data_IF_896544199589
#
_entry.id   IF_896544199589
#
_cell.length_a   1.000
_cell.length_b   1.000
_cell.length_c   1.000
_cell.angle_alpha   90.00
_cell.angle_beta   90.00
_cell.angle_gamma   90.00
#
_symmetry.space_group_name_H-M   'P 1'
#
loop_
_entity.id
_entity.type
_entity.pdbx_description
1 polymer ?
#
# COMPACT_ATOMS: atom_id res chain seq x y z
N UNK A 1 1.75 10.84 -25.24
CA UNK A 1 2.91 11.34 -23.73
C UNK A 1 3.54 10.61 -23.08
N UNK A 2 2.78 9.49 -22.35
CA UNK A 2 3.29 8.17 -21.30
C UNK A 2 3.54 7.44 -22.15
N UNK A 3 2.66 6.89 -23.34
CA UNK A 3 3.45 5.70 -23.84
C UNK A 3 4.91 6.00 -24.55
N UNK A 4 4.58 7.07 -25.51
CA UNK A 4 6.31 7.64 -26.14
C UNK A 4 7.31 7.71 -25.09
N UNK A 5 7.27 8.23 -23.32
CA UNK A 5 8.25 8.18 -22.70
C UNK A 5 8.38 6.75 -21.93
N UNK A 6 7.78 5.57 -21.98
CA UNK A 6 7.53 4.28 -21.61
C UNK A 6 8.75 3.52 -22.65
N UNK A 7 8.39 4.00 -23.84
CA UNK A 7 9.25 2.98 -25.04
C UNK A 7 10.72 3.41 -24.95
N UNK A 8 10.95 5.34 -24.76
CA UNK A 8 12.13 5.97 -24.70
C UNK A 8 12.66 5.32 -23.51
N UNK A 9 12.46 5.26 -22.51
CA UNK A 9 12.96 4.33 -21.28
C UNK A 9 13.21 2.52 -21.43
N UNK A 10 12.66 1.88 -22.53
CA UNK A 10 13.26 0.72 -22.76
C UNK A 10 14.48 1.25 -23.90
N UNK A 11 14.60 1.68 -24.65
CA UNK A 11 15.29 1.53 -25.55
C UNK A 11 16.62 2.21 -24.82
N UNK A 12 16.48 3.35 -23.51
CA UNK A 12 17.76 3.56 -22.61
C UNK A 12 17.76 2.00 -22.09
N UNK A 13 17.29 1.80 -21.56
CA UNK A 13 17.55 0.52 -20.30
C UNK A 13 18.33 -0.67 -21.24
N UNK A 14 18.16 -0.27 -23.12
CA UNK A 14 18.90 -1.69 -23.87
C UNK A 14 20.10 -1.20 -23.89
N UNK A 15 20.30 -0.08 -23.56
CA UNK A 15 22.19 0.56 -23.37
C UNK A 15 22.27 0.63 -22.58
N UNK A 16 21.63 0.83 -21.55
CA UNK A 16 22.28 1.17 -20.16
C UNK A 16 21.86 0.60 -18.82
N UNK A 17 22.95 -0.10 -18.00
CA UNK A 17 22.26 -0.97 -16.51
C UNK A 17 21.64 -0.03 -15.96
N UNK A 18 20.26 -0.17 -15.05
CA UNK A 18 19.79 0.23 -14.23
C UNK A 18 20.69 0.38 -12.69
N UNK A 19 21.43 -0.72 -12.40
CA UNK A 19 22.84 -0.44 -11.91
C UNK A 19 23.37 0.83 -11.61
N UNK A 20 23.79 1.25 -12.80
CA UNK A 20 24.53 2.51 -13.30
C UNK A 20 24.17 4.30 -12.96
N UNK A 21 22.98 3.55 -12.11
CA UNK A 21 21.97 5.27 -11.50
C UNK A 21 21.98 5.41 -9.97
N UNK A 22 21.81 6.66 -9.25
CA UNK A 22 21.94 6.74 -8.31
C UNK A 22 20.55 5.88 -7.61
N UNK A 23 20.70 5.34 -6.52
CA UNK A 23 19.63 4.63 -5.76
C UNK A 23 18.37 5.39 -5.90
N UNK A 24 18.11 6.97 -5.95
CA UNK A 24 17.16 7.65 -5.53
C UNK A 24 16.68 7.63 -7.10
N UNK A 25 17.55 7.67 -8.70
CA UNK A 25 16.87 7.39 -9.71
C UNK A 25 16.67 6.44 -10.09
N UNK A 26 16.98 5.11 -9.69
CA UNK A 26 16.19 4.11 -10.03
C UNK A 26 15.27 4.04 -8.91
N UNK A 27 14.68 4.09 -7.91
CA UNK A 27 13.54 4.27 -7.50
C UNK A 27 12.35 4.88 -8.86
N UNK A 28 12.90 6.02 -8.95
CA UNK A 28 11.84 7.15 -10.04
C UNK A 28 11.59 6.52 -11.08
N UNK A 29 12.75 5.84 -11.76
CA UNK A 29 12.60 5.00 -12.86
C UNK A 29 11.48 3.73 -12.67
N UNK A 30 11.54 2.74 -11.75
CA UNK A 30 10.75 2.04 -10.96
C UNK A 30 9.20 2.07 -11.07
N UNK A 31 9.50 3.42 -10.41
CA UNK A 31 8.12 4.02 -10.51
C UNK A 31 7.42 4.37 -11.21
N UNK A 32 8.01 5.05 -12.23
CA UNK A 32 8.03 4.90 -13.77
C UNK A 32 7.19 4.12 -14.30
N UNK A 33 8.03 3.37 -14.45
CA UNK A 33 7.70 1.59 -15.26
C UNK A 33 6.62 1.11 -14.64
N UNK A 34 6.40 0.85 -13.45
CA UNK A 34 5.24 0.59 -13.21
C UNK A 34 3.88 1.68 -13.33
N UNK A 35 3.86 2.61 -12.90
CA UNK A 35 3.07 3.45 -13.55
C UNK A 35 2.36 3.45 -14.79
N UNK A 36 3.19 3.19 -15.91
CA UNK A 36 2.99 3.29 -17.01
C UNK A 36 2.87 2.03 -17.35
N UNK A 37 3.10 0.67 -16.65
CA UNK A 37 2.35 0.08 -17.42
C UNK A 37 0.82 -0.30 -16.57
N UNK A 38 0.57 0.01 -15.24
CA UNK A 38 -0.47 0.19 -14.79
C UNK A 38 -1.48 1.05 -15.65
N UNK A 39 -1.00 2.34 -15.87
CA UNK A 39 -2.34 3.20 -16.30
C UNK A 39 -2.26 2.93 -17.78
N UNK A 40 -1.31 2.56 -18.17
CA UNK A 40 -1.92 2.53 -19.85
C UNK A 40 -1.83 0.64 -20.23
N UNK A 41 -2.15 -0.05 -19.14
CA UNK A 41 -2.60 -1.47 -19.48
C UNK A 41 -1.86 -2.57 -20.79
N UNK A 42 -0.46 -2.07 -20.29
CA UNK A 42 0.69 -2.50 -21.04
C UNK A 42 1.22 -3.79 -20.38
N UNK A 43 1.21 -5.11 -21.46
CA UNK A 43 1.84 -6.25 -20.77
C UNK A 43 3.03 -6.04 -20.51
N UNK A 44 3.37 -6.44 -19.43
CA UNK A 44 4.86 -6.57 -18.70
C UNK A 44 6.21 -7.87 -19.29
N UNK A 45 7.20 -7.09 -20.23
CA UNK A 45 7.89 -7.70 -20.92
C UNK A 45 9.05 -8.83 -19.61
N UNK A 46 9.49 -9.64 -20.04
CA UNK A 46 10.47 -10.37 -18.84
C UNK A 46 11.65 -9.76 -18.97
N UNK A 47 12.03 -8.80 -19.65
CA UNK A 47 13.27 -8.02 -19.77
C UNK A 47 12.94 -6.60 -18.44
N UNK A 48 11.47 -6.58 -18.65
CA UNK A 48 11.02 -4.96 -17.53
C UNK A 48 10.79 -5.86 -16.07
N UNK A 49 10.52 -7.24 -15.92
CA UNK A 49 10.63 -7.86 -15.00
C UNK A 49 11.94 -8.17 -14.25
N UNK A 50 13.05 -8.42 -15.34
CA UNK A 50 14.14 -8.65 -14.65
C UNK A 50 15.08 -7.31 -13.94
N UNK A 51 14.59 -5.85 -14.50
CA UNK A 51 14.85 -4.88 -14.08
C UNK A 51 14.34 -4.42 -13.07
N UNK A 52 13.08 -4.66 -12.43
CA UNK A 52 12.40 -4.68 -11.39
C UNK A 52 12.76 -5.40 -10.60
N UNK A 53 12.92 -6.58 -10.78
CA UNK A 53 13.28 -7.41 -9.35
C UNK A 53 14.73 -7.26 -9.04
N UNK A 54 15.95 -7.16 -10.53
CA UNK A 54 16.89 -6.34 -9.79
C UNK A 54 17.08 -5.22 -8.93
N UNK A 55 16.12 -4.26 -8.94
CA UNK A 55 16.04 -3.20 -8.18
C UNK A 55 15.65 -3.35 -6.76
N UNK A 56 14.58 -3.93 -6.97
CA UNK A 56 14.09 -4.26 -5.82
C UNK A 56 14.85 -5.10 -5.05
N UNK A 57 15.55 -6.08 -5.41
CA UNK A 57 16.79 -6.44 -4.71
C UNK A 57 17.68 -5.94 -4.31
N UNK A 58 18.12 -5.03 -4.91
CA UNK A 58 19.36 -3.89 -4.36
C UNK A 58 18.27 -2.80 -3.29
N UNK A 59 17.10 -2.02 -3.68
CA UNK A 59 16.52 -1.77 -3.02
C UNK A 59 16.41 -1.70 -1.43
N UNK A 60 15.94 -3.23 -1.17
CA UNK A 60 15.83 -4.18 0.42
C UNK A 60 17.25 -4.05 1.08
N UNK A 61 18.66 -3.96 0.10
CA UNK A 61 19.69 -4.06 0.82
C UNK A 61 19.51 -2.47 2.17
N UNK A 62 18.90 -1.44 1.69
CA UNK A 62 18.64 -0.50 2.22
C UNK A 62 17.60 -0.36 3.48
N UNK A 63 17.61 -0.65 4.79
CA UNK A 63 16.54 -0.63 5.74
C UNK A 63 15.83 0.69 5.78
N UNK A 64 16.33 1.86 5.85
CA UNK A 64 15.54 3.20 5.57
C UNK A 64 14.74 3.38 4.52
N UNK A 65 14.78 2.73 3.52
CA UNK A 65 14.22 2.20 2.50
C UNK A 65 12.89 1.63 1.98
N UNK A 66 13.08 0.49 3.23
CA UNK A 66 12.13 -1.06 2.87
C UNK A 66 10.42 -0.48 3.17
N UNK A 67 9.90 0.83 3.28
CA UNK A 67 8.76 1.29 3.38
C UNK A 67 8.39 1.42 1.98
N UNK A 68 9.45 2.09 1.59
CA UNK A 68 9.28 3.25 -0.11
C UNK A 68 9.50 1.35 -1.21
N UNK A 69 10.32 0.33 -0.93
CA UNK A 69 9.73 -0.75 -1.75
C UNK A 69 8.61 -1.69 -1.65
N UNK A 70 8.40 -1.56 -0.28
CA UNK A 70 6.50 -2.08 -0.28
C UNK A 70 5.86 -1.43 -1.15
N UNK A 71 5.59 -0.13 -0.74
CA UNK A 71 4.58 0.94 -1.95
C UNK A 71 5.36 0.33 -3.11
N UNK A 72 6.39 0.26 -3.91
CA UNK A 72 6.58 0.03 -5.47
C UNK A 72 6.04 -1.11 -5.73
N UNK A 73 6.21 -2.41 -4.45
CA UNK A 73 5.86 -3.51 -4.49
C UNK A 73 4.33 -3.87 -4.58
N UNK A 74 3.87 -2.92 -3.72
CA UNK A 74 1.78 -2.97 -3.73
C UNK A 74 1.69 -2.56 -5.14
N UNK A 75 2.24 -1.60 -5.68
CA UNK A 75 1.86 -0.51 -6.87
C UNK A 75 2.15 -1.48 -8.28
N UNK A 76 3.09 -2.74 -8.30
CA UNK A 76 3.07 -3.75 -8.92
C UNK A 76 2.77 -5.04 -8.82
N UNK A 77 1.85 -5.20 -7.27
CA UNK A 77 1.58 -6.53 -6.87
C UNK A 77 0.16 -6.33 -7.21
N UNK A 78 -0.50 -4.79 -7.47
CA UNK A 78 -1.96 -4.39 -7.45
C UNK A 78 -2.04 -4.66 -9.10
N UNK A 79 -0.94 -4.74 -10.26
CA UNK A 79 -1.49 -4.98 -11.35
C UNK A 79 -1.33 -6.22 -11.92
N UNK A 80 -0.50 -7.33 -11.11
CA UNK A 80 -0.09 -8.60 -11.71
C UNK A 80 -1.05 -9.34 -10.79
N UNK A 81 -1.69 -8.98 -9.70
CA UNK A 81 -2.45 -9.91 -8.96
C UNK A 81 -3.79 -8.84 -9.15
N UNK A 82 -4.98 -9.26 -9.99
CA UNK A 82 -5.97 -8.38 -10.46
C UNK A 82 -7.01 -8.48 -9.13
N UNK A 83 -6.77 -8.09 -8.27
CA UNK A 83 -7.74 -7.81 -7.15
C UNK A 83 -9.23 -7.42 -7.42
N UNK A 84 -9.33 -7.01 -8.84
CA UNK A 84 -10.55 -7.20 -9.13
C UNK A 84 -11.53 -7.91 -9.71
N UNK A 85 -10.47 -8.76 -10.09
CA UNK A 85 -10.85 -10.78 -10.52
C UNK A 85 -11.32 -11.05 -9.53
N UNK A 86 -13.25 -11.02 -9.68
CA UNK A 86 -13.82 -11.16 -8.43
C UNK A 86 -14.41 -12.80 -8.69
N UNK A 87 -13.56 -13.80 -8.44
CA UNK A 87 -13.85 -15.31 -8.25
C UNK A 87 -13.87 -15.82 -7.53
N UNK A 88 -14.76 -16.33 -6.84
CA UNK A 88 -14.59 -17.85 -5.72
C UNK A 88 -13.33 -18.22 -6.16
N UNK A 89 -12.79 -17.91 -7.14
CA UNK A 89 -11.64 -19.29 -6.96
C UNK A 89 -9.83 -18.04 -6.73
N UNK A 90 -10.24 -17.00 -5.52
CA UNK A 90 -9.37 -16.23 -5.23
C UNK A 90 -8.00 -17.49 -4.90
N UNK A 91 -7.00 -17.60 -5.58
CA UNK A 91 -5.56 -18.41 -5.78
C UNK A 91 -5.31 -18.86 -4.21
N UNK A 92 -5.05 -19.71 -3.80
CA UNK A 92 -4.23 -19.97 -2.35
C UNK A 92 -3.30 -19.10 -2.73
N UNK A 93 -2.22 -19.05 -3.72
CA UNK A 93 -1.24 -18.08 -3.98
C UNK A 93 -1.47 -16.19 -3.58
N UNK A 94 -3.12 -15.90 -3.91
CA UNK A 94 -2.97 -14.19 -3.72
C UNK A 94 -3.22 -14.42 -2.66
N UNK A 95 -4.37 -15.25 -1.68
CA UNK A 95 -3.82 -14.88 -0.35
C UNK A 95 -2.97 -14.55 0.44
N UNK A 96 -2.02 -15.73 -0.17
CA UNK A 96 -0.76 -15.88 0.80
C UNK A 96 0.32 -14.50 0.46
N UNK A 97 0.01 -14.11 -1.35
CA UNK A 97 0.52 -12.58 -1.35
C UNK A 97 0.61 -11.54 -0.98
N UNK A 98 -0.67 -11.28 -0.31
CA UNK A 98 -1.37 -10.26 0.89
C UNK A 98 -1.01 -10.25 2.01
N UNK A 99 -1.47 -11.38 2.38
CA UNK A 99 -0.90 -11.56 3.45
C UNK A 99 0.98 -11.24 3.67
N UNK A 100 1.80 -12.01 3.41
CA UNK A 100 2.99 -11.03 2.92
C UNK A 100 2.94 -10.23 2.85
N UNK A 101 2.93 -9.19 1.85
CA UNK A 101 2.77 -7.82 1.77
C UNK A 101 2.41 -7.10 3.09
N UNK A 102 0.95 -7.26 3.58
CA UNK A 102 0.80 -6.85 4.61
C UNK A 102 1.62 -6.61 6.01
N UNK A 103 2.12 -7.93 6.09
CA UNK A 103 3.33 -8.72 7.17
C UNK A 103 4.53 -7.09 7.29
N UNK A 104 4.99 -7.43 5.68
CA UNK A 104 6.03 -6.38 5.47
C UNK A 104 5.68 -5.52 5.28
N UNK A 105 4.81 -4.38 4.78
CA UNK A 105 4.12 -2.94 4.75
C UNK A 105 4.09 -2.60 6.97
N UNK A 106 3.96 -3.26 7.49
CA UNK A 106 3.49 -3.50 9.47
C UNK A 106 5.13 -3.21 9.61
N UNK A 107 6.12 -4.42 9.23
CA UNK A 107 7.08 -4.46 9.60
C UNK A 107 8.36 -2.99 9.13
N UNK A 108 7.89 -2.48 7.80
CA UNK A 108 8.45 -1.31 7.14
C UNK A 108 8.09 -0.05 8.24
N UNK A 109 7.03 -0.44 8.56
CA UNK A 109 6.52 0.89 9.09
C UNK A 109 6.98 0.84 10.62
N UNK A 110 7.16 0.13 11.15
CA UNK A 110 7.51 -0.17 12.61
C UNK A 110 9.39 -0.11 12.51
N UNK A 111 10.07 -0.52 12.09
CA UNK A 111 11.16 -0.52 11.43
C UNK A 111 12.34 0.44 11.95
N UNK A 112 13.33 0.08 13.00
CA UNK A 112 13.96 1.35 14.37
C UNK A 112 14.88 2.38 13.56
N UNK A 113 15.56 1.93 12.45
CA UNK A 113 16.03 2.57 11.49
C UNK A 113 15.51 3.15 10.22
N UNK A 114 14.26 2.72 10.12
CA UNK A 114 13.45 3.76 9.14
C UNK A 114 12.74 4.77 10.39
N UNK A 115 12.28 4.71 11.13
CA UNK A 115 11.19 5.25 12.64
C UNK A 115 13.29 6.31 12.86
N UNK A 116 13.92 6.11 13.43
CA UNK A 116 15.29 6.98 13.64
C UNK A 116 15.54 7.58 12.71
N UNK A 117 15.70 7.72 11.92
CA UNK A 117 15.69 8.23 10.10
C UNK A 117 14.87 9.55 10.02
N UNK A 118 13.70 8.80 10.04
CA UNK A 118 12.52 9.79 9.70
C UNK A 118 12.63 10.93 10.96
N UNK A 119 12.69 10.58 12.26
CA UNK A 119 12.79 11.16 13.40
C UNK A 119 13.95 12.34 13.36
N UNK A 120 15.04 12.07 12.72
CA UNK A 120 16.05 12.92 12.76
C UNK A 120 16.21 13.71 11.78
N UNK A 121 15.80 13.48 10.44
CA UNK A 121 15.93 14.33 9.36
C UNK A 121 14.79 14.99 9.13
N UNK A 122 13.39 14.77 9.61
CA UNK A 122 12.11 15.24 9.24
C UNK A 122 12.07 14.96 7.54
N UNK A 123 13.17 14.74 7.00
CA UNK A 123 13.29 14.23 5.80
C UNK A 123 12.88 13.04 4.86
N UNK A 124 12.67 12.78 3.74
CA UNK A 124 13.07 11.12 3.16
C UNK A 124 14.29 11.63 2.12
N UNK A 125 14.87 11.15 2.04
CA UNK A 125 16.50 11.58 1.35
C UNK A 125 15.59 11.65 -0.36
N UNK A 126 14.77 9.74 -0.48
CA UNK A 126 14.30 9.53 -2.11
C UNK A 126 13.83 11.37 -2.35
N UNK A 127 13.18 12.10 -1.94
CA UNK A 127 12.39 13.24 -2.48
C UNK A 127 12.75 14.67 -2.20
N UNK A 128 14.06 14.82 -1.69
CA UNK A 128 14.57 15.81 -1.12
C UNK A 128 14.63 17.05 -2.35
N UNK A 129 15.50 16.60 -3.43
CA UNK A 129 15.51 17.08 -4.33
C UNK A 129 14.50 17.23 -5.58
N UNK A 130 13.81 16.51 -5.50
CA UNK A 130 12.52 16.57 -6.16
C UNK A 130 11.78 17.64 -5.31
N UNK A 131 11.25 17.88 -4.23
CA UNK A 131 10.87 19.16 -3.81
C UNK A 131 11.75 20.43 -3.79
N UNK A 132 13.08 20.27 -3.30
CA UNK A 132 13.34 21.87 -3.20
C UNK A 132 13.68 22.34 -4.70
N UNK A 133 14.12 21.44 -5.85
CA UNK A 133 13.91 22.11 -7.13
C UNK A 133 13.31 21.78 -8.09
N UNK A 134 12.14 21.00 -8.18
CA UNK A 134 10.88 21.17 -9.01
C UNK A 134 9.25 20.91 -8.63
N UNK A 135 8.90 20.15 -6.97
CA UNK A 135 7.73 20.26 -6.57
C UNK A 135 7.65 22.18 -6.06
N UNK A 136 8.72 22.90 -5.98
CA UNK A 136 8.31 24.33 -5.52
C UNK A 136 7.67 24.88 -6.73
N UNK A 137 7.50 24.35 -7.79
CA UNK A 137 6.46 24.85 -9.13
C UNK A 137 4.98 24.30 -8.88
N UNK A 138 5.05 23.39 -8.14
CA UNK A 138 3.51 22.60 -8.14
C UNK A 138 3.12 24.02 -6.66
N UNK A 139 1.96 24.45 -6.46
CA UNK A 139 1.33 25.32 -5.72
C UNK A 139 0.72 24.01 -5.20
N UNK A 140 0.39 24.20 -3.65
CA UNK A 140 -0.28 23.44 -2.43
C UNK A 140 -1.71 23.47 -2.97
N UNK A 141 -2.27 24.42 -3.46
CA UNK A 141 -4.14 24.51 -4.40
C UNK A 141 -3.73 23.44 -5.57
N UNK A 142 -3.05 23.19 -6.45
CA UNK A 142 -2.77 22.62 -7.56
C UNK A 142 -2.87 20.67 -6.52
N UNK A 143 -1.98 20.84 -5.91
CA UNK A 143 -1.73 19.49 -5.08
C UNK A 143 -3.36 19.52 -4.54
N UNK A 144 -3.54 19.91 -3.29
CA UNK A 144 -4.84 19.81 -3.02
C UNK A 144 -6.12 19.44 -4.36
N UNK A 145 -6.07 20.27 -5.36
CA UNK A 145 -7.37 20.47 -6.37
C UNK A 145 -7.26 18.56 -7.05
N UNK A 146 -5.46 18.43 -7.23
CA UNK A 146 -5.54 16.84 -7.72
C UNK A 146 -6.24 15.60 -6.76
N UNK A 147 -5.73 15.78 -5.46
CA UNK A 147 -5.95 14.91 -4.52
C UNK A 147 -7.70 15.01 -4.32
N UNK A 148 -8.18 15.95 -4.56
CA UNK A 148 -9.85 16.45 -4.84
C UNK A 148 -10.68 16.02 -5.66
N UNK A 149 -9.69 16.37 -6.86
CA UNK A 149 -10.01 15.64 -8.12
C UNK A 149 -9.90 14.08 -8.44
N UNK A 150 -8.99 13.26 -7.68
CA UNK A 150 -8.76 11.89 -7.55
C UNK A 150 -9.95 11.40 -6.88
N UNK A 151 -10.14 11.91 -5.67
CA UNK A 151 -11.62 11.57 -4.80
C UNK A 151 -12.76 11.65 -5.36
N UNK A 152 -13.08 12.57 -6.40
CA UNK A 152 -14.45 12.91 -6.81
C UNK A 152 -14.83 11.63 -7.84
N UNK A 153 -13.53 11.40 -8.91
CA UNK A 153 -13.29 10.90 -9.81
C UNK A 153 -13.98 9.51 -9.51
N UNK A 154 -12.86 8.98 -8.55
CA UNK A 154 -12.73 7.60 -7.93
C UNK A 154 -14.21 7.18 -7.42
N UNK A 155 -14.82 7.72 -6.62
CA UNK A 155 -16.56 7.94 -5.99
C UNK A 155 -17.11 7.22 -6.94
N UNK A 156 -17.26 8.41 -8.73
CA UNK A 156 -18.40 7.98 -9.54
C UNK A 156 -18.49 6.91 -10.26
N UNK A 157 -17.04 6.49 -10.22
CA UNK A 157 -16.86 4.92 -10.95
C UNK A 157 -17.19 3.74 -10.16
N UNK A 158 -16.87 3.59 -8.55
CA UNK A 158 -17.34 2.51 -7.90
C UNK A 158 -18.57 2.14 -7.16
N UNK A 159 -19.62 3.11 -7.57
CA UNK A 159 -21.21 2.45 -7.55
C UNK A 159 -21.60 1.50 -8.51
N UNK A 160 -20.83 0.67 -9.50
CA UNK A 160 -21.33 -0.26 -10.53
C UNK A 160 -20.33 -1.34 -10.15
N UNK A 161 -19.64 -1.91 -9.24
CA UNK A 161 -18.97 -2.66 -8.85
C UNK A 161 -19.50 -3.44 -7.63
N UNK A 162 -20.49 -3.60 -7.45
CA UNK A 162 -21.17 -4.78 -6.03
C UNK A 162 -21.22 -6.27 -6.55
N UNK A 163 -20.40 -6.64 -6.40
CA UNK A 163 -20.51 -8.28 -6.66
C UNK A 163 -20.30 -9.16 -5.00
N UNK A 164 -21.46 -9.81 -5.14
CA UNK A 164 -22.01 -10.63 -3.86
C UNK A 164 -21.23 -11.52 -3.71
N UNK A 165 -20.11 -11.55 -3.74
CA UNK A 165 -19.55 -12.89 -3.44
C UNK A 165 -19.26 -13.17 -2.15
N UNK A 166 -19.46 -14.92 -1.90
CA UNK A 166 -18.63 -15.17 -0.18
C UNK A 166 -16.88 -14.86 0.11
N UNK A 167 -16.63 -13.75 0.68
CA UNK A 167 -15.33 -13.38 0.85
C UNK A 167 -14.46 -14.63 2.50
N UNK A 168 -13.84 -15.50 1.89
CA UNK A 168 -12.97 -16.06 3.01
C UNK A 168 -12.92 -15.42 4.59
N UNK A 169 -13.10 -15.82 5.33
CA UNK A 169 -12.72 -15.23 6.74
C UNK A 169 -11.25 -14.49 6.91
N UNK A 170 -10.41 -15.14 6.17
CA UNK A 170 -8.67 -14.47 5.71
C UNK A 170 -9.14 -13.76 5.34
N UNK A 171 -9.54 -13.41 3.69
CA UNK A 171 -9.63 -11.98 3.05
C UNK A 171 -10.24 -11.30 4.12
N UNK A 172 -11.35 -10.96 4.39
CA UNK A 172 -11.64 -10.20 5.52
C UNK A 172 -10.82 -9.37 6.48
N UNK A 173 -10.09 -10.47 7.05
CA UNK A 173 -9.36 -10.46 8.21
C UNK A 173 -8.04 -9.39 7.57
N UNK A 174 -7.73 -9.91 6.46
CA UNK A 174 -6.53 -8.84 5.82
C UNK A 174 -7.25 -7.78 5.46
N UNK A 175 -8.42 -7.32 4.73
CA UNK A 175 -9.09 -6.18 4.77
C UNK A 175 -9.15 -5.66 5.80
N UNK A 176 -9.35 -5.92 7.10
CA UNK A 176 -9.46 -5.05 8.32
C UNK A 176 -8.04 -4.65 8.56
N UNK A 177 -7.02 -5.67 8.25
CA UNK A 177 -5.54 -5.52 9.08
C UNK A 177 -5.33 -3.71 7.86
N UNK A 178 -5.44 -4.20 6.66
CA UNK A 178 -5.12 -3.06 5.69
C UNK A 178 -5.48 -2.13 6.00
N UNK A 179 -7.24 -1.66 6.85
CA UNK A 179 -7.67 -0.72 7.20
C UNK A 179 -7.14 -0.08 8.25
N UNK A 180 -6.30 -1.18 9.34
CA UNK A 180 -5.59 -0.78 10.70
C UNK A 180 -4.87 -0.09 10.09
N UNK A 181 -3.68 -0.56 9.08
CA UNK A 181 -2.42 0.13 8.46
C UNK A 181 -3.18 1.69 8.13
N UNK A 182 -3.73 1.46 7.10
CA UNK A 182 -4.32 3.01 6.75
C UNK A 182 -4.58 4.14 7.91
N UNK A 183 -5.44 3.81 8.62
CA UNK A 183 -6.25 4.87 9.83
C UNK A 183 -4.86 4.65 10.80
N UNK A 184 -3.90 3.79 11.22
CA UNK A 184 -2.86 4.36 11.95
C UNK A 184 -1.49 5.11 10.63
N UNK A 185 -1.70 4.68 9.53
CA UNK A 185 -0.42 5.60 8.98
C UNK A 185 -1.19 7.04 8.39
N UNK A 186 -2.44 7.41 8.40
CA UNK A 186 -2.91 8.83 8.33
C UNK A 186 -2.35 9.66 9.79
N UNK A 187 -2.60 8.83 10.84
CA UNK A 187 -2.42 9.59 12.15
C UNK A 187 -0.96 9.76 12.29
N UNK A 188 0.31 8.88 12.00
CA UNK A 188 1.58 8.78 12.00
C UNK A 188 1.77 8.01 10.61
N UNK A 189 3.18 8.51 10.55
CA UNK A 189 3.93 7.86 9.05
C UNK A 189 4.95 6.59 9.92
N UNK A 190 4.90 6.08 10.66
CA UNK A 190 5.53 5.13 11.51
C UNK A 190 4.18 4.58 12.70
N UNK A 191 4.55 2.94 12.69
CA UNK A 191 4.14 2.23 13.51
C UNK A 191 4.79 2.43 14.90
N UNK A 192 4.10 2.25 16.12
CA UNK A 192 5.19 1.79 17.27
C UNK A 192 5.09 0.05 17.30
N UNK A 193 6.25 -0.36 17.48
CA UNK A 193 6.19 -1.77 17.58
C UNK A 193 5.19 -2.68 18.44
N UNK A 194 4.57 -1.88 19.38
CA UNK A 194 3.72 -2.74 20.19
C UNK A 194 2.36 -2.91 19.06
N UNK A 195 1.97 -1.78 18.60
CA UNK A 195 0.80 -1.64 17.46
C UNK A 195 1.33 -3.28 16.07
N UNK A 196 2.48 -2.72 15.92
CA UNK A 196 3.03 -3.38 14.65
C UNK A 196 2.52 -5.39 15.20
N UNK A 197 3.21 -5.66 16.37
CA UNK A 197 3.24 -6.95 16.77
C UNK A 197 1.61 -7.41 17.10
N UNK A 198 0.92 -6.26 17.40
CA UNK A 198 -0.27 -6.71 17.25
C UNK A 198 -1.35 -6.77 16.19
N UNK A 199 -0.67 -5.83 15.46
CA UNK A 199 -1.16 -6.19 13.75
C UNK A 199 -1.18 -7.60 13.02
N UNK A 200 0.40 -7.88 13.38
CA UNK A 200 1.25 -9.01 13.12
C UNK A 200 0.01 -10.55 13.92
N UNK A 201 -0.29 -10.30 14.60
CA UNK A 201 -0.59 -11.41 15.80
C UNK A 201 -2.04 -11.86 14.99
N UNK A 202 -2.85 -10.84 14.58
CA UNK A 202 -4.04 -10.77 13.75
C UNK A 202 -3.57 -11.89 12.56
N UNK A 203 -2.70 -12.13 12.28
CA UNK A 203 -2.85 -13.26 11.18
C UNK A 203 -2.31 -14.54 11.72
N UNK A 204 -2.28 -14.66 13.16
CA UNK A 204 -1.96 -15.76 13.37
C UNK A 204 -3.14 -17.14 13.68
N UNK A 205 -4.48 -16.62 13.76
CA UNK A 205 -5.10 -17.49 14.23
C UNK A 205 -5.55 -18.52 12.68
N UNK A 206 -5.10 -18.05 11.46
CA UNK A 206 -5.16 -18.69 10.50
C UNK A 206 -4.23 -19.93 9.94
N UNK A 207 -2.75 -19.60 10.10
CA UNK A 207 -1.60 -20.01 10.35
C UNK A 207 -1.43 -21.93 10.67
N UNK A 208 -2.46 -22.62 11.48
CA UNK A 208 -2.50 -23.69 11.39
C UNK A 208 -3.81 -24.47 10.82
N UNK A 209 -2.62 -25.61 10.22
CA UNK A 209 -3.42 -26.83 10.26
C UNK A 209 -4.31 -27.42 11.21
N UNK A 210 -5.89 -27.33 10.48
CA UNK A 210 -6.20 -28.07 11.53
C UNK A 210 -6.05 -29.40 11.82
N UNK A 211 -5.88 -30.12 13.04
CA UNK A 211 -5.57 -31.37 13.44
C UNK A 211 -6.15 -31.82 14.42
N UNK A 212 -5.94 -30.32 15.46
CA UNK A 212 -6.77 -30.25 17.14
C UNK A 212 -7.88 -29.72 17.05
N UNK A 213 -8.72 -31.49 16.81
CA UNK A 213 -10.12 -31.28 17.36
C UNK A 213 -10.37 -30.47 18.56
N UNK A 214 -11.01 -29.41 18.44
CA UNK A 214 -11.40 -28.23 19.37
C UNK A 214 -12.03 -29.37 21.18
N UNK A 215 -11.75 -29.87 21.71
CA UNK A 215 -12.72 -30.16 22.92
C UNK A 215 -13.45 -28.72 23.41
N UNK A 216 -14.52 -29.29 23.24
CA UNK A 216 -15.85 -27.94 23.23
C UNK A 216 -15.33 -27.64 24.93
N UNK A 217 -14.56 -26.62 25.32
CA UNK A 217 -15.19 -25.38 26.36
C UNK A 217 -15.83 -24.07 25.93
N UNK A 218 -16.69 -23.80 26.93
CA UNK A 218 -17.37 -22.44 26.54
C UNK A 218 -16.69 -20.84 26.41
N UNK A 219 -17.32 -21.08 24.97
CA UNK A 219 -17.49 -19.76 24.79
C UNK A 219 -17.05 -18.44 25.31
N UNK A 220 -15.51 -17.99 25.35
CA UNK A 220 -14.98 -16.71 25.54
C UNK A 220 -14.48 -16.23 24.34
N UNK A 221 -15.57 -15.68 23.42
CA UNK A 221 -14.79 -14.44 22.46
C UNK A 221 -13.79 -13.56 22.96
N UNK A 222 -12.01 -14.01 23.06
CA UNK A 222 -11.54 -13.09 22.87
C UNK A 222 -12.16 -11.64 22.11
N UNK A 223 -12.81 -11.00 23.11
CA UNK A 223 -13.12 -9.37 22.29
C UNK A 223 -11.51 -8.82 23.11
N UNK A 224 -10.90 -8.89 21.75
CA UNK A 224 -9.46 -7.74 21.88
C UNK A 224 -9.68 -6.63 22.27
N UNK A 225 -9.64 -6.39 23.57
CA UNK A 225 -9.87 -5.13 23.89
C UNK A 225 -8.89 -3.94 23.40
N UNK A 226 -9.20 -3.72 21.77
CA UNK A 226 -8.62 -2.71 21.57
C UNK A 226 -9.56 -1.59 22.49
N UNK A 227 -8.88 -1.14 23.97
CA UNK A 227 -8.81 0.49 23.98
C UNK A 227 -9.15 1.16 23.04
N UNK A 228 -10.17 1.08 22.69
CA UNK A 228 -10.67 2.25 21.12
C UNK A 228 -11.27 3.14 22.12
N UNK A 229 -11.31 4.58 21.34
CA UNK A 229 -12.42 5.21 21.26
C UNK A 229 -13.54 4.97 20.98
N UNK A 230 -14.76 4.77 21.29
CA UNK A 230 -15.80 4.95 21.11
C UNK A 230 -16.00 4.76 19.74
N UNK A 231 -15.68 5.30 18.53
CA UNK A 231 -16.17 4.43 17.07
C UNK A 231 -15.93 3.75 16.52
N UNK A 232 -15.22 2.54 17.11
CA UNK A 232 -15.32 1.10 16.96
C UNK A 232 -16.44 0.39 16.36
N UNK A 233 -17.34 0.47 17.94
CA UNK A 233 -18.35 -0.54 18.04
C UNK A 233 -19.46 -0.41 17.60
N UNK A 234 -19.64 0.76 16.41
CA UNK A 234 -20.73 0.88 15.63
C UNK A 234 -20.24 0.57 13.52
N UNK A 235 -19.13 -0.06 13.58
CA UNK A 235 -18.56 -0.06 12.46
C UNK A 235 -18.04 -1.71 11.73
N UNK A 236 -18.66 -2.48 12.05
CA UNK A 236 -18.42 -3.76 11.80
C UNK A 236 -19.07 -3.95 10.36
N UNK A 237 -20.17 -3.73 10.30
CA UNK A 237 -20.48 -3.71 9.25
C UNK A 237 -20.09 -2.76 7.83
N UNK A 238 -19.28 -2.15 8.11
CA UNK A 238 -18.70 -0.96 6.68
C UNK A 238 -18.02 -2.09 6.03
N UNK A 239 -16.73 -2.71 7.08
CA UNK A 239 -15.51 -3.14 6.63
C UNK A 239 -16.02 -4.51 6.04
N UNK A 240 -16.88 -5.29 5.94
CA UNK A 240 -17.13 -5.96 4.93
C UNK A 240 -17.44 -5.65 3.43
N UNK A 241 -17.86 -4.83 3.25
CA UNK A 241 -18.20 -3.74 2.11
C UNK A 241 -17.30 -3.18 1.19
N UNK A 242 -16.21 -2.50 1.91
CA UNK A 242 -14.46 -1.83 1.44
C UNK A 242 -13.89 -3.40 0.76
N UNK A 243 -13.95 -3.20 -0.33
CA UNK A 243 -12.78 -3.66 -1.35
C UNK A 243 -11.58 -3.56 -0.70
N UNK A 244 -10.30 -4.96 -0.48
CA UNK A 244 -8.92 -4.51 -0.50
C UNK A 244 -8.53 -4.01 -1.52
N UNK A 245 -8.45 -3.44 -2.65
CA UNK A 245 -8.20 -2.65 -3.46
C UNK A 245 -8.45 -1.72 -3.44
N UNK A 246 -9.40 -0.80 -3.00
CA UNK A 246 -9.69 0.54 -2.95
C UNK A 246 -8.78 1.23 -1.42
N UNK A 247 -8.69 0.23 -0.34
CA UNK A 247 -7.65 0.68 0.81
C UNK A 247 -6.46 0.72 0.60
N UNK A 248 -6.43 -0.12 -0.77
CA UNK A 248 -4.74 0.24 -1.20
C UNK A 248 -4.33 1.21 -2.21
N UNK A 249 -5.47 1.53 -3.08
CA UNK A 249 -5.32 2.94 -3.63
C UNK A 249 -5.36 3.88 -2.45
N UNK A 250 -6.04 4.08 -1.17
CA UNK A 250 -6.05 4.88 -0.53
C UNK A 250 -4.72 5.24 0.63
N UNK A 251 -4.25 3.90 0.75
CA UNK A 251 -3.09 3.83 1.30
C UNK A 251 -1.83 4.69 0.42
N UNK A 252 -2.10 4.38 -0.74
CA UNK A 252 -1.17 4.58 -2.05
C UNK A 252 -1.45 6.56 -1.93
N UNK A 253 -2.71 6.66 -1.85
CA UNK A 253 -2.40 8.35 -2.36
C UNK A 253 -2.07 8.80 -0.83
N UNK A 254 -2.36 8.50 0.04
CA UNK A 254 -2.19 9.20 1.37
C UNK A 254 -0.28 8.77 1.48
N UNK A 255 0.37 7.37 1.13
CA UNK A 255 1.89 7.84 1.03
C UNK A 255 2.33 8.73 0.08
N UNK A 256 1.57 9.06 -1.14
CA UNK A 256 2.00 9.77 -2.24
C UNK A 256 2.09 11.41 -1.70
N UNK A 257 0.97 11.61 -0.71
CA UNK A 257 0.85 13.09 -0.34
C UNK A 257 1.68 13.30 0.66
N UNK A 258 2.05 12.34 1.84
CA UNK A 258 3.43 12.47 2.91
C UNK A 258 4.16 12.85 1.94
N UNK A 259 4.97 11.23 1.30
CA UNK A 259 6.52 11.12 0.81
C UNK A 259 6.88 11.87 -0.45
N UNK A 260 6.09 12.15 -1.62
CA UNK A 260 6.33 12.70 -2.85
C UNK A 260 6.05 14.36 -3.16
N UNK A 261 4.65 14.50 -2.19
CA UNK A 261 4.78 15.94 -2.25
C UNK A 261 5.07 16.39 -1.34
N UNK A 262 5.91 15.55 -0.15
CA UNK A 262 6.41 16.23 1.03
C UNK A 262 5.54 16.85 2.15
N UNK A 263 4.41 16.55 2.13
CA UNK A 263 3.80 16.78 3.35
C UNK A 263 3.49 15.56 4.31
N UNK A 264 4.59 15.52 5.09
CA UNK A 264 4.43 14.53 6.35
C UNK A 264 3.37 14.26 7.08
N UNK A 265 3.47 15.85 7.48
CA UNK A 265 2.07 15.88 8.62
C UNK A 265 0.35 15.97 7.77
N UNK A 266 0.70 16.05 7.08
CA UNK A 266 -1.10 15.79 6.31
C UNK A 266 -1.79 14.61 6.59
N UNK A 267 -2.90 15.14 7.00
CA UNK A 267 -3.87 14.09 6.96
C UNK A 267 -5.14 13.93 6.64
N UNK A 268 -5.35 13.25 5.90
CA UNK A 268 -7.49 13.07 5.59
C UNK A 268 -7.91 13.17 6.79
N UNK A 269 -8.81 14.62 6.61
CA UNK A 269 -9.83 14.63 7.83
C UNK A 269 -10.95 13.65 7.98
N UNK A 270 -11.09 13.43 7.03
CA UNK A 270 -12.16 12.79 7.52
C UNK A 270 -12.44 11.62 6.66
N UNK A 271 -11.48 9.94 6.92
CA UNK A 271 -11.62 8.92 7.10
C UNK A 271 -12.64 8.04 6.43
N UNK A 272 -13.67 9.06 6.77
CA UNK A 272 -14.89 8.53 7.06
C UNK A 272 -15.61 8.89 5.42
N UNK A 273 -14.90 9.55 4.71
CA UNK A 273 -15.40 9.28 3.12
C UNK A 273 -15.14 7.62 2.67
N UNK A 274 -13.97 6.61 3.35
CA UNK A 274 -14.18 5.47 2.67
C UNK A 274 -15.48 5.04 3.52
N UNK A 275 -16.32 5.76 4.23
CA UNK A 275 -17.86 5.05 4.79
C UNK A 275 -19.00 5.85 4.07
N UNK A 276 -18.57 6.95 3.28
CA UNK A 276 -19.78 7.77 2.37
C UNK A 276 -20.08 7.57 1.12
N UNK A 277 -19.40 6.30 0.65
CA UNK A 277 -19.25 5.96 -1.42
C UNK A 277 -19.49 4.42 -1.04
N UNK A 278 -20.31 3.72 -0.45
CA UNK A 278 -20.91 2.34 -0.88
C UNK A 278 -21.72 3.08 -2.14
#
# INVERSE_FOLDING_TARGET
MLEYLYRSINVYFEKHSIEDHTVEDQFLFIQYIISSISNLCLPISAHFLDIINQTFSRLITYPSLDLHVQFLYGQFLSKVVNFSEDRASFSFFSITRIKFFLINVIRSLSNQTYVLKFKEEQTILLYEDLKQKHISMITEDLINNIFLGLQTGYINRVKSESTEFSETEEYKAYKKIMFLILYSFNESPHLDVQRADRFISLFEPYSRNETEIPISDNNSEILIDFTSPSYLSKRPLFLQCIQFKKLWVWFTRLYQHKFIYGDLNSRFSDLSFIHKYQ
#
